data_IF_277191239104
#
_entry.id   IF_277191239104
#
_cell.length_a   1.000
_cell.length_b   1.000
_cell.length_c   1.000
_cell.angle_alpha   90.00
_cell.angle_beta   90.00
_cell.angle_gamma   90.00
#
_symmetry.space_group_name_H-M   'P 1'
#
loop_
_entity.id
_entity.type
_entity.pdbx_description
1 polymer ?
#
# COMPACT_ATOMS: atom_id res chain seq x y z
N UNK A 1 -78.86 -54.16 19.74
CA UNK A 1 -78.65 -53.39 19.19
C UNK A 1 -77.04 -52.69 19.35
N UNK A 2 -76.37 -53.30 18.54
CA UNK A 2 -74.91 -53.34 18.29
C UNK A 2 -74.35 -52.43 17.25
N UNK A 3 -73.90 -50.69 17.77
CA UNK A 3 -73.48 -49.70 16.95
C UNK A 3 -71.76 -50.30 16.79
N UNK A 4 -71.87 -50.46 15.31
CA UNK A 4 -70.52 -50.77 14.82
C UNK A 4 -69.73 -49.18 14.37
N UNK A 5 -68.89 -48.62 14.82
CA UNK A 5 -68.29 -46.97 14.77
C UNK A 5 -66.68 -47.33 14.15
N UNK A 6 -67.04 -46.85 12.84
CA UNK A 6 -66.19 -47.29 11.79
C UNK A 6 -65.06 -45.54 12.10
N UNK A 7 -63.62 -45.88 12.24
CA UNK A 7 -62.33 -44.55 12.01
C UNK A 7 -62.45 -44.40 10.96
N UNK A 8 -62.03 -43.35 10.84
CA UNK A 8 -61.32 -42.97 9.28
C UNK A 8 -60.11 -43.42 9.57
N UNK A 9 -59.40 -43.84 8.27
CA UNK A 9 -58.40 -43.54 8.01
C UNK A 9 -57.35 -42.95 7.33
N UNK A 10 -56.76 -41.83 8.16
CA UNK A 10 -55.80 -40.85 7.80
C UNK A 10 -54.63 -41.19 7.03
N UNK A 11 -54.59 -41.07 6.03
CA UNK A 11 -53.64 -40.90 4.66
C UNK A 11 -52.21 -40.02 5.39
N UNK A 12 -50.94 -40.05 6.13
CA UNK A 12 -50.24 -39.35 6.11
C UNK A 12 -49.59 -39.19 4.62
N UNK A 13 -49.36 -38.21 4.13
CA UNK A 13 -48.92 -37.91 2.79
C UNK A 13 -47.03 -37.60 3.86
N UNK A 14 -46.22 -38.28 3.02
CA UNK A 14 -44.79 -37.71 3.26
C UNK A 14 -44.41 -36.77 2.46
N UNK A 15 -44.22 -35.32 2.34
CA UNK A 15 -43.53 -34.97 1.14
C UNK A 15 -42.28 -35.37 1.54
N UNK A 16 -42.13 -35.20 0.33
CA UNK A 16 -40.57 -35.82 -0.15
C UNK A 16 -39.86 -34.23 -0.32
N UNK A 17 -39.11 -33.37 0.65
CA UNK A 17 -38.41 -32.62 -0.14
C UNK A 17 -37.15 -32.79 -0.64
N UNK A 18 -37.24 -32.75 -1.88
CA UNK A 18 -36.12 -33.10 -2.30
C UNK A 18 -34.63 -31.81 -2.26
N UNK A 19 -33.25 -32.04 -1.67
CA UNK A 19 -32.58 -31.29 -1.14
C UNK A 19 -32.05 -30.46 -2.56
N UNK A 20 -32.83 -29.10 -2.62
CA UNK A 20 -32.34 -27.80 -3.44
C UNK A 20 -30.61 -28.61 -3.18
N UNK A 21 -29.99 -28.68 -4.34
CA UNK A 21 -28.31 -28.76 -4.52
C UNK A 21 -27.76 -27.07 -4.42
N UNK A 22 -27.75 -26.07 -3.68
CA UNK A 22 -27.35 -25.35 -4.16
C UNK A 22 -25.75 -25.32 -5.17
N UNK A 23 -25.56 -25.86 -6.10
CA UNK A 23 -24.88 -25.28 -6.92
C UNK A 23 -24.18 -23.98 -6.80
N UNK A 24 -23.12 -24.08 -5.81
CA UNK A 24 -22.43 -23.15 -5.67
C UNK A 24 -21.54 -22.21 -6.79
N UNK A 25 -21.73 -21.24 -7.85
CA UNK A 25 -21.75 -21.43 -9.21
C UNK A 25 -20.09 -20.75 -9.03
N UNK A 26 -19.20 -21.71 -9.59
CA UNK A 26 -17.86 -20.81 -9.27
C UNK A 26 -17.62 -19.81 -10.04
N UNK A 27 -17.07 -19.14 -9.44
CA UNK A 27 -17.16 -17.08 -9.91
C UNK A 27 -16.09 -17.54 -11.23
N UNK A 28 -16.83 -17.36 -13.03
CA UNK A 28 -15.46 -17.42 -13.15
C UNK A 28 -14.36 -16.69 -13.24
N UNK A 29 -14.24 -15.47 -12.23
CA UNK A 29 -13.12 -14.75 -12.29
C UNK A 29 -12.03 -15.95 -10.96
N UNK A 30 -12.29 -16.95 -10.92
CA UNK A 30 -11.70 -17.27 -9.70
C UNK A 30 -10.81 -18.27 -10.45
N UNK A 31 -11.47 -19.12 -11.64
CA UNK A 31 -10.53 -19.74 -12.94
C UNK A 31 -9.83 -19.10 -13.23
N UNK A 32 -10.31 -17.81 -13.76
CA UNK A 32 -9.14 -17.00 -14.52
C UNK A 32 -7.81 -16.32 -13.87
N UNK A 33 -8.43 -15.95 -12.17
CA UNK A 33 -7.11 -15.43 -11.75
C UNK A 33 -5.92 -16.60 -11.17
N UNK A 34 -6.61 -17.80 -10.95
CA UNK A 34 -5.91 -19.13 -10.83
C UNK A 34 -5.08 -19.76 -11.82
N UNK A 35 -5.96 -19.43 -12.81
CA UNK A 35 -5.09 -20.44 -14.35
C UNK A 35 -3.65 -19.04 -14.39
N UNK A 36 -3.43 -18.02 -14.23
CA UNK A 36 -2.54 -16.88 -14.24
C UNK A 36 -1.80 -16.78 -13.05
N UNK A 37 -2.08 -16.79 -11.75
CA UNK A 37 -1.24 -17.20 -10.92
C UNK A 37 -0.68 -18.23 -10.37
N UNK A 38 -1.58 -19.47 -10.50
CA UNK A 38 -0.63 -20.79 -10.19
C UNK A 38 0.58 -21.19 -10.44
N UNK A 39 0.42 -21.05 -12.02
CA UNK A 39 1.56 -21.53 -13.03
C UNK A 39 3.11 -20.24 -12.56
N UNK A 40 3.18 -18.92 -12.34
CA UNK A 40 3.90 -18.26 -12.06
C UNK A 40 4.01 -18.65 -10.53
N UNK A 41 3.73 -18.49 -9.48
CA UNK A 41 3.82 -19.24 -7.93
C UNK A 41 5.32 -20.50 -8.53
N UNK A 42 4.32 -21.52 -9.49
CA UNK A 42 5.66 -22.87 -9.64
C UNK A 42 7.35 -22.82 -10.04
N UNK A 43 6.91 -21.52 -10.82
CA UNK A 43 7.61 -21.33 -11.64
C UNK A 43 8.90 -20.51 -11.26
N UNK A 44 8.24 -19.33 -10.19
CA UNK A 44 9.23 -18.63 -9.63
C UNK A 44 9.78 -18.58 -8.34
N UNK A 45 8.82 -19.91 -7.66
CA UNK A 45 9.00 -20.48 -6.55
C UNK A 45 8.60 -19.34 -5.52
N UNK A 46 7.03 -19.15 -6.15
CA UNK A 46 7.11 -17.93 -5.02
C UNK A 46 6.16 -18.31 -3.90
N UNK A 47 6.64 -18.20 -2.50
CA UNK A 47 6.15 -18.80 -1.57
C UNK A 47 4.38 -18.94 -1.11
N UNK A 48 4.20 -17.61 -1.02
CA UNK A 48 2.71 -17.22 -0.74
C UNK A 48 2.24 -15.71 -1.77
N UNK A 49 1.29 -15.36 -2.38
CA UNK A 49 0.57 -14.75 -2.66
C UNK A 49 -0.84 -14.39 -2.56
N UNK A 50 -0.74 -12.69 -2.36
CA UNK A 50 -2.82 -12.13 -2.00
C UNK A 50 -2.56 -11.41 -3.56
N UNK A 51 -3.98 -11.58 -4.44
CA UNK A 51 -4.17 -11.03 -5.21
C UNK A 51 -5.81 -10.55 -5.20
N UNK A 52 -5.59 -9.11 -5.44
CA UNK A 52 -6.95 -8.11 -5.33
C UNK A 52 -7.42 -7.86 -6.54
N UNK A 53 -9.07 -7.73 -6.95
CA UNK A 53 -9.24 -7.22 -8.02
C UNK A 53 -10.56 -6.61 -7.53
N UNK A 54 -9.94 -5.37 -8.42
CA UNK A 54 -11.72 -4.35 -8.39
C UNK A 54 -12.50 -4.43 -9.86
N UNK A 55 -13.76 -4.86 -9.51
CA UNK A 55 -14.69 -4.96 -10.58
C UNK A 55 -15.54 -4.05 -10.44
N UNK A 56 -16.58 -3.35 -11.38
CA UNK A 56 -17.86 -2.94 -11.17
C UNK A 56 -17.77 -2.08 -9.40
N UNK A 57 -16.83 -1.76 -8.57
CA UNK A 57 -16.62 -1.05 -7.24
C UNK A 57 -17.02 -2.03 -6.61
N UNK A 58 -16.90 -3.41 -6.70
CA UNK A 58 -16.78 -4.76 -6.05
C UNK A 58 -15.20 -5.38 -5.91
N UNK A 59 -14.61 -5.36 -4.80
CA UNK A 59 -13.57 -6.22 -4.47
C UNK A 59 -13.55 -7.30 -4.53
N UNK A 60 -12.41 -8.08 -4.71
CA UNK A 60 -12.52 -9.87 -4.67
C UNK A 60 -11.03 -9.89 -4.35
N UNK A 61 -10.31 -10.95 -3.20
CA UNK A 61 -9.46 -11.40 -2.61
C UNK A 61 -9.26 -13.09 -2.90
N UNK A 62 -8.09 -13.37 -3.71
CA UNK A 62 -7.43 -14.55 -3.65
C UNK A 62 -6.23 -14.50 -3.01
N UNK A 63 -6.29 -15.33 -2.56
CA UNK A 63 -5.11 -16.16 -1.61
C UNK A 63 -4.45 -17.60 -1.60
N UNK A 64 -2.85 -17.29 -2.17
CA UNK A 64 -2.49 -18.29 -2.76
C UNK A 64 -1.38 -18.86 -1.33
N UNK A 65 -0.82 -19.90 -1.48
CA UNK A 65 0.42 -20.41 -1.10
C UNK A 65 0.27 -20.45 0.59
N UNK A 66 1.64 -20.41 0.92
CA UNK A 66 2.06 -20.14 2.43
C UNK A 66 2.24 -18.51 2.69
N UNK A 67 2.16 -17.56 3.87
CA UNK A 67 2.35 -16.18 4.31
C UNK A 67 3.68 -17.11 5.13
N UNK A 68 3.54 -18.23 6.12
CA UNK A 68 5.08 -18.96 6.74
C UNK A 68 5.31 -20.45 6.62
N UNK A 69 6.06 -21.28 5.81
CA UNK A 69 6.11 -22.48 5.48
C UNK A 69 6.52 -23.16 6.23
N UNK A 70 6.88 -22.78 7.41
CA UNK A 70 7.82 -23.67 8.67
C UNK A 70 6.77 -23.68 9.53
N UNK A 71 5.84 -23.04 9.81
CA UNK A 71 4.75 -23.09 10.39
C UNK A 71 2.87 -23.78 9.57
N UNK A 72 3.22 -23.65 8.62
CA UNK A 72 2.19 -23.93 7.77
C UNK A 72 1.40 -23.32 7.56
N UNK A 73 1.35 -21.59 7.83
CA UNK A 73 0.58 -20.68 7.90
C UNK A 73 0.29 -20.25 6.51
N UNK A 74 -1.09 -20.70 5.74
CA UNK A 74 -1.40 -20.05 4.55
C UNK A 74 -1.75 -18.85 4.48
N UNK A 75 -1.38 -17.94 3.30
CA UNK A 75 -1.53 -16.67 3.06
C UNK A 75 -3.31 -16.43 3.14
N UNK A 76 -3.81 -15.42 3.67
CA UNK A 76 -5.01 -15.04 3.93
C UNK A 76 -5.42 -13.46 3.84
N UNK A 77 -6.69 -12.83 4.00
CA UNK A 77 -6.75 -11.85 3.51
C UNK A 77 -6.73 -10.83 5.25
N UNK A 78 -5.35 -11.43 6.07
CA UNK A 78 -5.08 -11.04 7.08
C UNK A 78 -3.29 -10.82 6.89
N UNK A 79 -3.11 -11.69 6.12
CA UNK A 79 -2.04 -11.99 5.84
C UNK A 79 -0.77 -9.93 5.64
N UNK A 80 0.08 -10.30 6.56
CA UNK A 80 0.75 -8.15 5.94
C UNK A 80 1.63 -8.64 5.32
N UNK A 81 2.08 -7.93 3.84
CA UNK A 81 2.79 -7.85 2.98
C UNK A 81 3.93 -6.00 2.66
N UNK A 82 5.15 -6.61 2.94
CA UNK A 82 5.55 -5.50 2.44
C UNK A 82 5.28 -4.76 1.19
N UNK A 83 5.03 -3.58 0.75
CA UNK A 83 4.36 -3.45 -0.20
C UNK A 83 5.42 -2.43 -1.16
N UNK A 84 6.41 -2.02 -0.65
CA UNK A 84 8.15 -1.44 -0.86
C UNK A 84 7.93 -0.12 -2.01
N UNK A 85 7.68 0.11 -2.83
CA UNK A 85 7.52 1.45 -3.68
C UNK A 85 6.29 2.10 -3.60
N UNK A 86 5.37 0.84 -3.35
CA UNK A 86 4.20 1.56 -3.41
C UNK A 86 3.62 2.40 -2.70
N UNK A 87 4.59 2.43 -1.62
CA UNK A 87 4.55 3.23 -0.32
C UNK A 87 5.01 4.77 -0.43
N UNK A 88 5.59 4.92 -1.67
CA UNK A 88 5.58 6.37 -2.17
C UNK A 88 4.07 7.18 -2.75
N UNK A 89 3.67 6.24 -2.89
CA UNK A 89 2.17 6.97 -3.83
C UNK A 89 1.64 7.72 -1.76
N UNK A 90 1.46 7.00 -0.97
CA UNK A 90 1.29 7.50 0.50
C UNK A 90 2.05 8.76 0.98
N UNK A 91 3.26 8.23 0.92
CA UNK A 91 4.32 9.65 0.73
C UNK A 91 4.10 10.41 -0.03
N UNK A 92 3.54 10.82 -1.02
CA UNK A 92 3.12 11.81 -1.94
C UNK A 92 1.79 12.42 -1.69
N UNK A 93 0.86 11.63 -1.04
CA UNK A 93 -0.36 11.78 -0.26
C UNK A 93 -0.07 12.72 0.65
N UNK A 94 0.30 12.05 1.62
CA UNK A 94 0.98 13.26 2.62
C UNK A 94 1.60 14.56 2.19
N UNK A 95 2.34 14.92 1.00
CA UNK A 95 2.94 15.72 0.68
C UNK A 95 1.53 16.53 0.42
N UNK A 96 0.85 16.36 -0.43
CA UNK A 96 -0.63 16.91 -0.68
C UNK A 96 -1.55 17.47 -0.09
N UNK A 97 -1.21 16.63 0.81
CA UNK A 97 -2.39 17.31 2.27
C UNK A 97 -1.64 18.26 2.84
N UNK A 98 -0.12 18.39 3.34
CA UNK A 98 0.72 19.06 3.76
C UNK A 98 0.22 20.59 2.39
N UNK A 99 0.08 20.47 1.05
CA UNK A 99 -0.19 21.87 -0.08
C UNK A 99 -1.77 21.99 0.59
N UNK A 100 -2.32 21.14 0.72
CA UNK A 100 -3.61 21.27 0.68
C UNK A 100 -4.09 22.20 2.56
N UNK A 101 -3.60 21.99 3.41
CA UNK A 101 -3.21 22.67 4.35
C UNK A 101 -3.19 23.53 4.51
N UNK A 102 -1.99 24.24 3.43
CA UNK A 102 -1.12 25.34 3.07
C UNK A 102 -0.08 25.35 3.89
N UNK A 103 0.60 24.31 4.78
CA UNK A 103 1.57 24.29 5.02
C UNK A 103 2.84 24.52 4.31
N UNK A 104 2.89 23.95 3.12
CA UNK A 104 4.11 24.10 2.41
C UNK A 104 3.20 24.11 0.65
N UNK A 105 4.33 24.48 0.07
CA UNK A 105 4.11 24.95 -1.23
C UNK A 105 4.84 23.90 -2.57
N UNK A 106 4.50 23.16 -3.67
CA UNK A 106 5.46 22.71 -4.31
C UNK A 106 6.03 23.54 -4.80
N UNK A 107 5.95 24.95 -5.12
CA UNK A 107 6.85 25.80 -5.63
C UNK A 107 8.07 26.18 -4.60
N UNK A 108 7.61 26.28 -3.39
CA UNK A 108 8.91 26.51 -2.35
C UNK A 108 10.44 25.74 -2.56
N UNK A 109 11.65 26.46 -2.25
CA UNK A 109 12.50 25.69 -2.28
C UNK A 109 12.57 25.05 -1.18
N UNK A 110 13.43 23.49 -1.41
CA UNK A 110 13.97 23.02 -0.04
C UNK A 110 14.26 23.60 1.03
N UNK A 111 15.45 24.27 0.59
CA UNK A 111 15.77 24.94 1.96
C UNK A 111 15.17 26.25 2.99
N UNK A 112 13.88 26.05 2.75
CA UNK A 112 13.02 26.87 3.13
C UNK A 112 11.83 25.81 4.44
N UNK A 113 12.13 24.50 3.88
CA UNK A 113 11.39 23.30 5.10
C UNK A 113 12.62 23.20 5.33
N UNK A 114 13.49 23.08 4.80
CA UNK A 114 14.88 22.67 5.97
C UNK A 114 15.80 23.57 5.89
N UNK A 115 15.96 24.38 7.10
CA UNK A 115 16.81 25.18 7.01
C UNK A 115 18.02 25.07 6.89
N UNK A 116 18.68 23.48 7.51
CA UNK A 116 19.68 23.20 7.96
C UNK A 116 20.62 23.06 6.74
N UNK A 117 19.39 23.09 5.27
CA UNK A 117 20.46 22.86 3.55
C UNK A 117 20.89 23.86 3.18
N UNK A 118 20.28 25.68 3.74
CA UNK A 118 20.67 26.24 4.05
C UNK A 118 22.11 26.44 3.23
N UNK A 119 22.76 27.19 2.34
CA UNK A 119 23.58 27.67 1.21
C UNK A 119 24.73 26.10 0.37
N UNK A 120 23.50 24.98 0.01
CA UNK A 120 23.82 24.14 -0.42
C UNK A 120 23.11 24.22 -1.89
N UNK A 121 23.39 23.06 -2.92
CA UNK A 121 22.20 23.06 -3.76
C UNK A 121 20.58 23.31 -3.75
N UNK A 122 20.14 22.75 -2.44
CA UNK A 122 18.60 22.80 -2.08
C UNK A 122 18.22 24.04 -1.76
N UNK A 123 18.90 25.40 -2.12
CA UNK A 123 18.70 26.86 -2.29
C UNK A 123 18.03 26.97 -3.34
N UNK A 124 18.54 25.97 -4.29
CA UNK A 124 17.71 26.47 -5.89
C UNK A 124 16.50 25.09 -6.27
N UNK A 125 16.34 24.09 -5.56
CA UNK A 125 15.32 23.19 -5.79
C UNK A 125 14.02 23.10 -5.19
N UNK A 126 13.02 23.12 -5.75
CA UNK A 126 12.04 22.81 -5.41
C UNK A 126 11.00 21.60 -4.49
N UNK A 127 10.18 21.54 -3.85
CA UNK A 127 9.88 20.59 -3.69
C UNK A 127 9.24 19.86 -4.23
N UNK A 128 8.17 20.62 -5.16
CA UNK A 128 7.91 19.41 -6.52
C UNK A 128 9.13 19.05 -7.62
N UNK A 129 10.23 19.60 -7.22
CA UNK A 129 11.33 19.03 -8.02
C UNK A 129 11.98 17.11 -7.30
N UNK A 130 11.69 17.13 -6.35
CA UNK A 130 12.00 16.53 -4.93
C UNK A 130 11.25 15.15 -5.07
N UNK A 131 9.66 15.70 -5.43
CA UNK A 131 8.67 14.74 -5.29
C UNK A 131 8.61 13.99 -6.54
N UNK A 132 9.20 14.76 -7.77
CA UNK A 132 8.66 14.55 -8.90
C UNK A 132 10.36 13.62 -9.34
N UNK A 133 11.07 13.53 -8.53
CA UNK A 133 12.26 12.95 -8.84
C UNK A 133 13.06 13.82 -9.74
N UNK A 134 13.00 15.05 -9.95
CA UNK A 134 13.85 16.34 -11.10
C UNK A 134 14.64 17.08 -10.34
N UNK A 135 15.34 16.63 -9.07
CA UNK A 135 15.94 17.38 -8.13
C UNK A 135 17.33 17.70 -8.69
N UNK A 136 17.98 17.12 -9.56
CA UNK A 136 18.93 16.74 -10.13
C UNK A 136 20.27 15.87 -9.95
N UNK A 137 19.84 14.70 -9.92
CA UNK A 137 20.21 13.23 -9.85
C UNK A 137 20.77 12.94 -8.69
N UNK A 138 20.01 13.23 -7.73
CA UNK A 138 19.88 12.38 -6.13
C UNK A 138 19.62 10.52 -7.08
N UNK A 139 20.83 9.95 -6.10
CA UNK A 139 21.26 8.56 -6.24
C UNK A 139 19.83 7.57 -5.92
N UNK A 140 19.65 5.93 -6.16
CA UNK A 140 18.52 5.63 -6.36
C UNK A 140 18.39 5.16 -4.26
N UNK A 141 19.41 4.86 -4.12
CA UNK A 141 19.86 5.08 -2.52
C UNK A 141 20.78 5.60 -1.92
N UNK A 142 20.96 5.94 -0.90
CA UNK A 142 21.98 6.59 -0.18
C UNK A 142 23.34 5.37 -0.02
N UNK A 143 24.69 5.90 -0.44
CA UNK A 143 25.63 5.32 -0.38
C UNK A 143 25.68 4.23 1.51
N UNK A 144 26.53 3.22 1.34
CA UNK A 144 26.08 2.34 2.48
C UNK A 144 27.11 3.12 3.89
N UNK A 145 28.06 3.66 3.45
CA UNK A 145 28.62 4.73 4.94
C UNK A 145 27.20 5.65 5.35
N UNK A 146 26.39 5.94 5.09
CA UNK A 146 25.56 6.94 5.37
C UNK A 146 24.57 6.16 5.67
N UNK A 147 24.85 5.57 7.35
CA UNK A 147 23.46 4.82 8.31
C UNK A 147 23.33 5.39 9.67
N UNK A 148 23.07 7.00 8.98
CA UNK A 148 22.62 7.61 10.99
C UNK A 148 22.07 8.54 9.90
N UNK A 149 21.44 9.72 11.08
CA UNK A 149 20.48 10.32 11.04
C UNK A 149 21.83 12.18 10.35
N UNK A 150 22.59 12.05 10.87
CA UNK A 150 23.58 13.05 11.13
C UNK A 150 24.55 13.41 9.95
N UNK A 151 24.75 11.93 9.25
CA UNK A 151 25.96 11.38 8.15
C UNK A 151 24.52 11.49 6.77
N UNK A 152 23.22 11.28 6.91
CA UNK A 152 22.12 11.36 5.95
C UNK A 152 21.95 12.97 5.66
N UNK A 153 22.19 13.96 6.88
CA UNK A 153 22.05 15.17 6.98
C UNK A 153 23.31 16.00 6.05
N UNK A 154 24.44 15.41 6.16
CA UNK A 154 25.38 16.08 6.01
C UNK A 154 25.77 15.44 4.06
N UNK A 155 25.06 14.55 3.93
CA UNK A 155 24.85 14.07 2.72
C UNK A 155 24.43 14.99 1.87
N UNK A 156 23.32 15.32 2.50
CA UNK A 156 22.67 16.13 1.75
C UNK A 156 23.22 17.71 1.41
N UNK A 157 23.65 17.96 2.35
CA UNK A 157 24.08 19.20 2.24
C UNK A 157 25.22 19.20 1.36
N UNK A 158 26.46 18.41 1.24
CA UNK A 158 27.51 18.57 0.58
C UNK A 158 27.43 17.82 -0.89
N UNK A 159 25.87 17.23 -1.08
CA UNK A 159 25.72 16.56 -2.23
C UNK A 159 25.67 17.75 -3.31
N UNK A 160 25.76 17.57 -4.56
CA UNK A 160 26.06 18.46 -5.96
C UNK A 160 25.07 17.86 -7.03
N UNK A 161 24.04 18.78 -8.00
CA UNK A 161 23.23 18.26 -9.18
C UNK A 161 24.26 17.89 -10.15
N UNK A 162 24.36 16.79 -10.19
CA UNK A 162 25.03 16.03 -11.95
C UNK A 162 23.96 17.06 -13.03
N UNK A 163 22.77 17.24 -12.86
CA UNK A 163 21.74 17.72 -13.69
C UNK A 163 21.26 18.82 -13.47
N UNK A 164 21.21 20.20 -14.01
CA UNK A 164 19.99 21.14 -13.55
C UNK A 164 18.38 20.99 -13.16
N UNK A 165 18.23 20.99 -11.66
CA UNK A 165 16.96 20.86 -11.33
C UNK A 165 15.75 21.15 -12.49
N UNK A 166 14.65 20.16 -12.22
CA UNK A 166 13.33 20.21 -13.34
C UNK A 166 14.48 19.73 -14.32
N UNK A 167 14.73 19.20 -15.14
CA UNK A 167 15.56 19.14 -16.40
C UNK A 167 15.78 17.78 -16.29
N UNK A 168 15.92 17.32 -15.69
CA UNK A 168 16.12 15.49 -15.58
C UNK A 168 15.42 14.75 -14.30
N UNK A 169 14.64 13.46 -14.96
CA UNK A 169 14.22 12.72 -13.72
C UNK A 169 14.82 11.51 -13.82
N UNK A 170 15.46 10.90 -12.28
CA UNK A 170 16.01 9.51 -12.01
C UNK A 170 15.23 9.91 -10.48
N UNK A 171 15.10 8.37 -11.18
CA UNK A 171 13.98 8.00 -9.39
C UNK A 171 15.11 7.38 -7.85
N UNK A 172 14.55 8.43 -7.28
CA UNK A 172 15.49 8.57 -5.64
C UNK A 172 14.76 8.07 -4.89
N UNK A 173 15.06 7.14 -3.91
CA UNK A 173 14.50 7.20 -2.58
C UNK A 173 14.67 8.55 -1.81
N UNK A 174 16.32 8.62 -1.50
CA UNK A 174 16.97 9.82 -0.68
C UNK A 174 15.28 11.47 -1.12
N UNK A 175 15.35 11.13 -2.68
CA UNK A 175 14.29 12.29 -3.36
C UNK A 175 12.86 12.11 -2.07
N UNK A 176 12.39 11.27 -2.70
CA UNK A 176 10.79 11.66 -1.87
C UNK A 176 11.38 10.89 -0.42
N UNK A 177 12.15 10.39 0.20
CA UNK A 177 12.03 10.50 1.49
C UNK A 177 12.37 12.10 2.00
N UNK A 178 12.64 12.80 1.50
CA UNK A 178 13.31 13.75 1.72
C UNK A 178 11.92 14.80 1.84
N UNK A 179 11.46 14.57 0.70
CA UNK A 179 9.65 15.03 0.39
C UNK A 179 8.78 14.88 1.36
N UNK A 180 8.69 13.50 2.06
CA UNK A 180 7.95 13.24 3.04
C UNK A 180 8.33 13.68 4.31
N UNK A 181 9.03 13.59 4.54
CA UNK A 181 9.95 14.09 6.15
C UNK A 181 9.69 15.65 6.08
N UNK A 182 10.02 16.83 4.92
CA UNK A 182 10.02 17.64 5.13
C UNK A 182 8.58 18.51 5.07
N UNK A 183 7.57 17.25 4.24
CA UNK A 183 6.04 17.83 4.35
C UNK A 183 5.15 17.36 5.85
N UNK A 184 6.35 16.24 6.59
CA UNK A 184 5.42 16.21 7.96
C UNK A 184 6.10 17.30 8.65
N UNK A 185 7.32 17.70 8.76
CA UNK A 185 8.09 19.13 9.12
C UNK A 185 7.40 20.50 9.07
N UNK A 186 6.66 20.36 8.12
CA UNK A 186 5.78 21.75 7.70
C UNK A 186 4.80 22.27 9.00
N UNK A 187 4.34 20.45 8.87
CA UNK A 187 2.95 20.78 9.42
C UNK A 187 3.71 20.39 11.15
N UNK A 188 4.81 20.43 11.17
CA UNK A 188 5.14 20.09 12.92
C UNK A 188 4.69 19.53 14.08
N UNK A 189 4.41 18.19 12.74
CA UNK A 189 4.34 16.47 12.87
C UNK A 189 5.13 15.55 12.79
N UNK A 190 5.86 14.36 13.57
CA UNK A 190 6.37 13.36 13.03
C UNK A 190 5.72 12.65 11.34
N UNK A 191 6.66 12.42 10.69
CA UNK A 191 6.43 11.40 9.38
C UNK A 191 5.53 10.17 9.80
N UNK A 192 5.36 9.65 10.89
CA UNK A 192 4.75 8.20 10.90
C UNK A 192 3.49 8.45 11.94
N UNK A 193 3.64 9.56 12.71
CA UNK A 193 2.31 9.81 13.21
C UNK A 193 1.25 10.44 12.11
N UNK A 194 1.64 11.49 11.14
CA UNK A 194 0.60 11.97 10.32
C UNK A 194 -0.04 10.76 9.36
N UNK A 195 0.98 9.73 8.78
CA UNK A 195 1.04 8.38 8.06
C UNK A 195 -0.43 7.99 8.85
N UNK A 196 0.16 7.90 10.51
CA UNK A 196 -0.80 6.71 10.52
C UNK A 196 -1.76 7.21 11.28
N UNK A 197 -2.15 8.16 11.82
CA UNK A 197 -3.21 8.64 12.52
C UNK A 197 -4.14 9.99 11.60
N UNK A 198 -3.73 9.89 10.37
CA UNK A 198 -3.74 11.09 9.54
C UNK A 198 -4.62 9.97 8.04
N UNK A 199 -3.41 9.80 7.41
CA UNK A 199 -3.12 9.85 5.63
C UNK A 199 -4.16 8.18 5.95
N UNK A 200 -3.37 7.31 6.64
CA UNK A 200 -3.96 5.76 5.95
C UNK A 200 -5.71 5.84 6.68
N UNK A 201 -5.87 6.21 7.51
CA UNK A 201 -7.46 6.02 7.92
C UNK A 201 -8.09 6.81 7.05
N UNK A 202 -7.57 8.42 6.90
CA UNK A 202 -8.78 9.19 5.98
C UNK A 202 -8.48 8.62 4.78
N UNK A 203 -7.86 7.50 4.03
CA UNK A 203 -7.90 6.78 3.01
C UNK A 203 -8.66 5.20 3.17
N UNK A 204 -9.01 5.19 4.55
CA UNK A 204 -9.59 3.76 4.40
C UNK A 204 -8.54 2.48 4.98
N UNK A 205 -7.45 2.74 5.27
CA UNK A 205 -6.30 1.55 5.62
C UNK A 205 -5.65 1.50 6.51
N UNK A 206 -7.06 0.82 7.57
CA UNK A 206 -7.08 0.53 8.35
C UNK A 206 -5.83 -0.86 8.86
N UNK A 207 -5.40 -1.34 8.12
CA UNK A 207 -4.74 -2.79 7.89
C UNK A 207 -3.07 -2.31 7.35
N UNK A 208 -2.64 -1.18 7.21
CA UNK A 208 -1.28 -0.65 6.99
C UNK A 208 -0.77 0.36 7.48
N UNK A 209 0.59 -0.55 7.98
CA UNK A 209 1.23 -0.23 9.05
C UNK A 209 2.71 0.60 8.53
N UNK A 210 3.37 1.62 9.26
CA UNK A 210 4.97 1.65 8.82
C UNK A 210 5.76 0.85 9.31
N UNK A 211 5.52 0.19 10.85
CA UNK A 211 5.80 -0.66 11.76
C UNK A 211 5.02 -1.91 12.65
N UNK A 212 5.39 -3.04 12.52
CA UNK A 212 4.70 -4.10 13.16
C UNK A 212 5.38 -5.09 13.66
#
# INVERSE_FOLDING_TARGET
MKRTTTLPLLALGTLLMSPLSLASSVDPLDGMVGGVIRPLLKEHRIPGMAVAVVKDGRARYFNYGMADRERGIPVSELTLFEIGSVSKTLTATLGAYAVVKGAMGLDDKVSLHAPWLKGSAFDDITMGELAAYSAGGLPLQFPEEVDSHEKMQEYYRQWTPVYSPGSHRQYSNPSIGLFGYLAASSMKQPFERLMEQTILPGLGLHHTYLDV
#
